data_IF_457576825041
#
_entry.id   IF_457576825041
#
_cell.length_a   1.000
_cell.length_b   1.000
_cell.length_c   1.000
_cell.angle_alpha   90.00
_cell.angle_beta   90.00
_cell.angle_gamma   90.00
#
_symmetry.space_group_name_H-M   'P 1'
#
loop_
_entity.id
_entity.type
_entity.pdbx_description
1 polymer ?
#
# COMPACT_ATOMS: atom_id res chain seq x y z
N UNK A 1 -21.70 -8.67 4.76
CA UNK A 1 -22.53 -8.66 6.46
C UNK A 1 -22.04 -9.70 7.54
N UNK A 2 -22.24 -9.24 8.52
CA UNK A 2 -22.00 -9.85 9.86
C UNK A 2 -21.99 -9.01 11.32
N UNK A 3 -23.44 -8.72 11.45
CA UNK A 3 -23.74 -7.58 12.51
C UNK A 3 -23.46 -7.99 14.26
N UNK A 4 -22.79 -7.27 14.72
CA UNK A 4 -22.09 -7.88 16.04
C UNK A 4 -22.83 -6.78 16.72
N UNK A 5 -23.76 -7.04 18.14
CA UNK A 5 -25.25 -6.35 18.85
C UNK A 5 -24.80 -7.07 19.90
N UNK A 6 -23.46 -6.19 20.52
CA UNK A 6 -23.72 -6.36 22.33
C UNK A 6 -24.02 -4.97 23.02
N UNK A 7 -25.07 -5.17 23.68
CA UNK A 7 -25.67 -4.34 24.71
C UNK A 7 -24.88 -4.08 25.46
N UNK A 8 -25.53 -2.38 25.51
CA UNK A 8 -25.70 -1.33 27.08
C UNK A 8 -25.98 -2.46 28.31
N UNK A 9 -25.49 -2.72 28.61
CA UNK A 9 -25.41 -2.86 30.24
C UNK A 9 -25.77 -1.11 30.92
N UNK A 10 -27.42 -1.14 30.92
CA UNK A 10 -28.24 -0.04 31.62
C UNK A 10 -27.40 -0.77 33.47
N UNK A 11 -27.17 0.29 34.01
CA UNK A 11 -26.87 -0.38 35.59
C UNK A 11 -28.20 0.61 36.26
N UNK A 12 -28.93 -0.30 36.29
CA UNK A 12 -29.98 0.25 37.59
C UNK A 12 -29.28 0.13 38.76
N UNK A 13 -29.54 0.80 39.38
CA UNK A 13 -29.28 0.74 40.84
C UNK A 13 -30.87 0.59 41.88
N UNK A 14 -30.48 0.02 42.70
CA UNK A 14 -32.33 -0.53 43.44
C UNK A 14 -32.46 1.50 44.19
N UNK A 15 -33.34 1.28 44.13
CA UNK A 15 -33.59 2.75 45.39
C UNK A 15 -34.68 1.76 46.67
N UNK A 16 -34.10 2.41 47.58
CA UNK A 16 -35.07 1.43 48.70
C UNK A 16 -36.59 2.69 49.05
N UNK A 17 -37.35 2.27 48.32
CA UNK A 17 -38.08 3.62 48.98
C UNK A 17 -39.41 2.73 49.71
N UNK A 18 -38.91 2.90 50.81
CA UNK A 18 -39.16 2.55 51.73
C UNK A 18 -40.54 3.32 51.96
N UNK A 19 -41.75 2.14 52.26
CA UNK A 19 -43.11 2.40 52.41
C UNK A 19 -43.49 3.34 53.74
N UNK A 20 -43.99 4.27 53.64
CA UNK A 20 -44.83 4.74 54.72
C UNK A 20 -46.28 4.32 54.65
N UNK A 21 -46.93 3.81 55.40
CA UNK A 21 -48.37 3.26 55.86
C UNK A 21 -48.57 2.14 56.21
N UNK A 22 -49.06 1.23 56.63
CA UNK A 22 -50.07 1.59 58.28
C UNK A 22 -51.22 0.52 58.06
N UNK A 23 -51.47 -0.11 59.38
CA UNK A 23 -52.48 -0.57 59.72
C UNK A 23 -52.71 -0.88 60.99
N UNK A 24 -54.07 -0.86 62.15
CA UNK A 24 -53.98 -1.41 63.29
C UNK A 24 -54.88 -2.57 63.24
N UNK A 25 -55.83 -3.36 64.02
CA UNK A 25 -55.42 -3.98 65.32
C UNK A 25 -55.85 -5.08 65.55
N UNK A 26 -55.22 -5.99 66.89
CA UNK A 26 -56.02 -7.23 67.35
C UNK A 26 -55.45 -7.68 68.87
N UNK A 27 -56.36 -7.87 69.79
CA UNK A 27 -55.86 -8.40 70.50
C UNK A 27 -55.41 -9.82 71.03
N UNK A 28 -54.87 -9.65 72.14
CA UNK A 28 -55.07 -10.98 73.44
C UNK A 28 -53.86 -11.32 73.96
N UNK A 29 -54.05 -10.72 75.62
CA UNK A 29 -53.30 -11.33 76.53
C UNK A 29 -52.10 -11.16 76.72
N UNK A 30 -51.77 -11.27 78.14
CA UNK A 30 -52.60 -10.91 79.72
C UNK A 30 -51.10 -10.13 80.36
N UNK A 31 -51.29 -9.52 81.44
CA UNK A 31 -50.74 -8.59 82.16
C UNK A 31 -49.07 -8.57 82.41
N UNK A 32 -48.48 -7.76 81.69
CA UNK A 32 -46.93 -7.82 82.27
C UNK A 32 -46.67 -7.42 83.57
N UNK A 33 -45.94 -7.69 84.34
CA UNK A 33 -45.08 -7.38 85.55
C UNK A 33 -45.20 -5.80 85.80
N UNK A 34 -45.28 -5.09 87.32
CA UNK A 34 -45.54 -3.64 87.71
C UNK A 34 -44.34 -2.80 86.27
N UNK A 35 -44.17 -2.10 85.54
CA UNK A 35 -43.20 -1.89 85.10
C UNK A 35 -41.98 -0.89 86.16
N UNK A 36 -40.42 -1.76 85.70
CA UNK A 36 -39.55 -1.71 86.31
C UNK A 36 -39.38 0.56 86.16
N UNK A 37 -38.95 1.05 86.68
CA UNK A 37 -38.71 2.42 86.77
C UNK A 37 -37.97 2.64 85.40
N UNK A 38 -38.46 3.64 84.22
CA UNK A 38 -37.52 4.05 83.46
C UNK A 38 -36.11 4.25 83.50
N UNK A 39 -35.12 3.64 83.13
CA UNK A 39 -33.71 4.52 83.21
C UNK A 39 -33.89 6.08 83.30
N UNK A 40 -33.13 7.08 84.13
CA UNK A 40 -33.09 8.27 83.94
C UNK A 40 -33.17 8.72 82.39
N UNK A 41 -33.95 9.28 82.27
CA UNK A 41 -34.03 9.78 80.69
C UNK A 41 -32.92 10.29 80.59
N UNK A 42 -31.58 10.09 80.09
CA UNK A 42 -30.46 10.82 79.37
C UNK A 42 -30.95 12.04 78.60
N UNK A 43 -30.67 13.19 78.53
CA UNK A 43 -31.17 14.46 77.74
C UNK A 43 -30.68 13.72 76.02
N UNK A 44 -31.67 14.08 74.97
CA UNK A 44 -30.70 13.91 73.71
C UNK A 44 -29.64 14.61 73.59
N UNK A 45 -28.75 14.31 72.94
CA UNK A 45 -27.08 14.49 72.91
C UNK A 45 -27.59 16.00 72.36
N UNK A 46 -26.42 17.15 72.43
CA UNK A 46 -26.81 17.68 71.63
C UNK A 46 -26.68 17.77 70.03
N UNK A 47 -27.51 18.34 69.25
CA UNK A 47 -26.93 18.14 67.79
C UNK A 47 -25.81 18.19 67.61
N UNK A 48 -25.27 17.91 66.81
CA UNK A 48 -23.41 17.87 66.46
C UNK A 48 -23.73 19.40 65.68
N UNK A 49 -23.17 20.62 65.93
CA UNK A 49 -23.24 21.69 64.82
C UNK A 49 -21.77 21.78 64.25
N UNK A 50 -21.50 21.63 63.24
CA UNK A 50 -20.26 21.83 62.46
C UNK A 50 -19.68 23.21 62.73
N UNK A 51 -18.62 23.13 63.43
CA UNK A 51 -17.66 24.69 63.74
C UNK A 51 -17.35 25.20 62.19
N UNK A 52 -17.60 26.71 62.11
CA UNK A 52 -16.66 27.00 60.97
C UNK A 52 -15.16 26.35 60.58
N UNK A 53 -14.56 26.95 61.24
CA UNK A 53 -13.04 25.45 61.31
C UNK A 53 -13.54 24.50 60.28
N UNK A 54 -14.05 23.80 60.77
CA UNK A 54 -14.30 21.95 59.94
C UNK A 54 -14.76 22.16 59.17
N UNK A 55 -15.60 23.31 58.73
CA UNK A 55 -16.49 23.77 57.46
C UNK A 55 -15.18 24.00 56.59
N UNK A 56 -13.95 24.81 57.17
CA UNK A 56 -13.35 25.47 56.29
C UNK A 56 -12.08 24.78 55.58
N UNK A 57 -11.84 23.65 56.76
CA UNK A 57 -10.86 22.33 56.58
C UNK A 57 -11.87 21.41 55.75
N UNK A 58 -12.91 21.34 55.69
CA UNK A 58 -13.00 20.22 55.11
C UNK A 58 -13.80 20.55 53.46
N UNK A 59 -13.84 21.98 52.86
CA UNK A 59 -13.90 22.87 51.82
C UNK A 59 -12.22 22.76 51.41
N UNK A 60 -11.06 22.97 52.00
CA UNK A 60 -9.77 22.89 51.78
C UNK A 60 -9.18 21.97 51.39
N UNK A 61 -9.81 20.26 52.41
CA UNK A 61 -9.72 19.12 51.59
C UNK A 61 -9.89 19.33 50.70
N UNK A 62 -11.34 19.05 50.35
CA UNK A 62 -12.08 19.26 48.95
C UNK A 62 -11.37 19.67 47.28
N UNK A 63 -11.38 20.92 47.75
CA UNK A 63 -10.45 21.57 46.94
C UNK A 63 -9.15 21.02 46.24
N UNK A 64 -8.49 20.60 47.54
CA UNK A 64 -6.90 19.59 47.46
C UNK A 64 -7.20 18.43 46.55
N UNK A 65 -8.16 17.90 47.04
CA UNK A 65 -8.54 16.66 46.54
C UNK A 65 -8.78 16.67 44.90
N UNK A 66 -10.08 18.00 44.63
CA UNK A 66 -10.35 17.93 43.50
C UNK A 66 -9.55 18.76 42.41
N UNK A 67 -8.28 19.34 42.74
CA UNK A 67 -7.25 19.39 42.20
C UNK A 67 -5.72 18.43 41.84
N UNK A 68 -6.07 17.52 42.77
CA UNK A 68 -5.05 16.39 42.37
C UNK A 68 -5.78 15.31 41.33
N UNK A 69 -7.01 14.98 41.41
CA UNK A 69 -7.99 14.32 40.81
C UNK A 69 -7.57 14.49 39.39
N UNK A 70 -7.62 16.11 39.33
CA UNK A 70 -7.73 16.81 38.10
C UNK A 70 -6.67 16.49 37.17
N UNK A 71 -5.32 17.05 37.62
CA UNK A 71 -4.11 16.73 37.29
C UNK A 71 -3.91 15.02 36.71
N UNK A 72 -4.73 14.41 37.59
CA UNK A 72 -4.20 13.06 37.53
C UNK A 72 -5.02 12.38 35.74
N UNK A 73 -6.30 13.27 36.14
CA UNK A 73 -7.50 13.05 35.18
C UNK A 73 -6.96 13.32 33.58
N UNK A 74 -5.72 14.63 33.63
CA UNK A 74 -5.11 15.30 32.35
C UNK A 74 -3.95 14.51 32.06
N UNK A 75 -3.41 13.72 33.13
CA UNK A 75 -2.30 13.18 33.06
C UNK A 75 -0.99 14.11 33.13
N UNK A 76 -1.16 15.46 33.58
CA UNK A 76 -0.62 16.17 34.22
C UNK A 76 0.05 16.01 35.60
N UNK A 77 1.32 16.56 35.91
CA UNK A 77 1.91 16.35 37.06
C UNK A 77 1.32 17.30 38.10
N UNK A 78 1.35 18.78 37.27
CA UNK A 78 0.96 20.00 38.44
C UNK A 78 0.50 21.45 36.98
N UNK A 79 -0.44 21.90 37.50
CA UNK A 79 -0.45 23.22 36.83
C UNK A 79 0.77 24.21 36.11
N UNK A 80 2.06 23.49 36.87
CA UNK A 80 2.94 24.20 35.53
C UNK A 80 3.36 23.49 35.00
N UNK A 81 3.23 22.03 34.70
CA UNK A 81 3.12 21.21 33.93
C UNK A 81 2.11 21.21 32.90
N UNK A 82 1.47 21.76 33.13
CA UNK A 82 0.32 21.94 32.01
C UNK A 82 0.50 23.06 31.51
N UNK A 83 0.90 24.49 32.21
CA UNK A 83 1.32 25.76 31.62
C UNK A 83 2.47 25.36 30.57
N UNK A 84 3.38 25.01 30.84
CA UNK A 84 4.92 24.41 30.04
C UNK A 84 4.41 23.52 28.83
N UNK A 85 3.43 22.50 29.22
CA UNK A 85 2.35 21.58 27.95
C UNK A 85 2.21 22.36 26.83
N UNK A 86 1.05 23.68 27.19
CA UNK A 86 0.59 24.97 26.26
C UNK A 86 1.14 25.50 25.86
N UNK A 87 2.33 26.00 26.68
CA UNK A 87 3.31 27.01 26.06
C UNK A 87 4.05 26.14 25.46
N UNK A 88 4.52 24.95 25.26
CA UNK A 88 5.21 24.02 24.38
C UNK A 88 4.32 23.91 22.67
N UNK A 89 3.16 23.60 23.19
CA UNK A 89 2.14 23.47 22.05
C UNK A 89 2.26 25.09 21.26
N UNK A 90 1.82 26.19 21.62
CA UNK A 90 1.83 27.40 21.35
C UNK A 90 3.03 27.36 20.32
N UNK A 91 4.64 26.94 21.42
CA UNK A 91 5.70 27.32 20.32
C UNK A 91 5.71 26.58 18.99
N UNK A 92 4.92 25.17 19.16
CA UNK A 92 5.07 24.50 17.71
C UNK A 92 3.82 24.82 16.78
N UNK A 93 2.89 25.61 17.51
CA UNK A 93 2.26 25.97 16.33
C UNK A 93 2.33 27.66 15.43
N UNK A 94 3.23 27.99 16.18
CA UNK A 94 4.11 29.29 15.27
C UNK A 94 5.19 29.05 14.65
N UNK A 95 5.93 27.89 15.34
CA UNK A 95 7.11 27.32 14.36
C UNK A 95 6.73 26.53 12.95
N UNK A 96 5.50 25.85 13.32
CA UNK A 96 4.69 25.13 11.98
C UNK A 96 4.07 25.92 11.14
N UNK A 97 3.76 27.49 11.80
CA UNK A 97 2.98 28.35 11.08
C UNK A 97 1.72 28.23 11.18
N UNK A 98 0.98 27.41 11.55
CA UNK A 98 -0.52 26.75 11.94
C UNK A 98 -0.81 27.30 13.00
N UNK A 99 -2.27 27.11 13.22
CA UNK A 99 -3.41 27.45 14.14
C UNK A 99 -4.27 26.68 15.05
N UNK A 100 -3.77 25.46 14.65
CA UNK A 100 -5.08 24.45 15.40
C UNK A 100 -4.23 22.80 15.11
N UNK A 101 -4.32 21.78 15.96
CA UNK A 101 -4.05 20.47 15.60
C UNK A 101 -4.61 20.32 14.45
N UNK A 102 -6.19 20.54 13.68
CA UNK A 102 -6.65 20.59 12.75
C UNK A 102 -5.72 20.23 11.50
N UNK A 103 -5.44 21.30 11.18
CA UNK A 103 -4.52 22.29 10.40
C UNK A 103 -3.40 21.18 10.28
N UNK A 104 -2.30 20.51 11.67
CA UNK A 104 -1.32 19.77 11.53
C UNK A 104 -1.71 18.64 11.01
N UNK A 105 -2.49 18.28 11.18
CA UNK A 105 -3.08 16.76 11.25
C UNK A 105 -3.41 16.59 9.79
N UNK A 106 -4.18 17.99 9.09
CA UNK A 106 -4.49 18.14 7.42
C UNK A 106 -2.75 18.18 6.39
N UNK A 107 -1.89 18.46 7.30
CA UNK A 107 -0.85 19.10 6.57
C UNK A 107 -0.03 17.27 6.46
N UNK A 108 -0.46 17.11 7.71
CA UNK A 108 0.44 15.20 8.12
C UNK A 108 -0.19 14.66 7.11
N UNK A 109 -1.41 14.40 6.84
CA UNK A 109 -2.01 13.80 5.61
C UNK A 109 -2.02 13.81 4.12
N UNK A 110 -1.67 15.33 3.91
CA UNK A 110 -0.95 15.58 2.53
C UNK A 110 0.19 15.47 2.60
N UNK A 111 1.10 15.59 3.72
CA UNK A 111 2.51 15.69 3.65
C UNK A 111 2.50 13.63 3.24
N UNK A 112 2.31 12.89 4.04
CA UNK A 112 2.28 11.57 3.81
C UNK A 112 1.65 11.11 2.10
N UNK A 113 0.60 11.32 1.50
CA UNK A 113 0.40 11.43 0.24
C UNK A 113 1.02 11.67 -0.88
N UNK A 114 2.35 12.84 -0.69
CA UNK A 114 2.98 13.57 -1.41
C UNK A 114 3.66 12.21 -1.24
N UNK A 115 4.36 11.63 -0.31
CA UNK A 115 5.36 10.79 -0.01
C UNK A 115 5.15 9.63 -0.80
N UNK A 116 4.32 9.17 -0.38
CA UNK A 116 3.40 8.30 -0.88
C UNK A 116 3.42 8.20 -2.52
N UNK A 117 2.76 8.75 -3.39
CA UNK A 117 3.01 9.15 -4.61
C UNK A 117 4.34 9.50 -5.21
N UNK A 118 5.53 10.11 -4.31
CA UNK A 118 6.86 10.73 -4.82
C UNK A 118 7.66 8.82 -4.36
N UNK A 119 7.28 7.90 -3.78
CA UNK A 119 7.78 6.50 -3.74
C UNK A 119 7.41 5.92 -4.79
N UNK A 120 6.15 6.04 -5.17
CA UNK A 120 5.66 5.51 -6.46
C UNK A 120 6.20 5.95 -7.97
N UNK A 121 6.06 7.24 -7.74
CA UNK A 121 6.76 7.86 -9.42
C UNK A 121 8.24 7.71 -9.30
N UNK A 122 9.49 7.19 -8.28
CA UNK A 122 10.34 7.17 -8.37
C UNK A 122 10.36 5.34 -8.79
N UNK A 123 9.63 4.53 -8.28
CA UNK A 123 10.00 3.02 -8.67
C UNK A 123 9.20 3.21 -9.90
N UNK A 124 8.43 3.67 -10.22
CA UNK A 124 7.73 3.85 -11.87
C UNK A 124 9.00 4.37 -12.92
N UNK A 125 9.48 5.51 -12.32
CA UNK A 125 10.59 6.13 -13.33
C UNK A 125 11.44 4.76 -13.84
N UNK A 126 12.38 4.38 -12.81
CA UNK A 126 13.19 3.30 -12.86
C UNK A 126 12.82 2.33 -12.93
N UNK A 127 11.54 1.83 -13.36
CA UNK A 127 11.24 0.51 -14.22
C UNK A 127 10.96 1.12 -15.78
N UNK A 128 11.04 2.09 -15.75
CA UNK A 128 10.59 2.46 -17.09
C UNK A 128 12.20 3.00 -17.73
N UNK A 129 13.05 3.42 -16.81
CA UNK A 129 14.26 3.98 -17.37
C UNK A 129 15.07 2.19 -17.60
N UNK A 130 14.68 1.27 -16.78
CA UNK A 130 15.23 -0.15 -17.28
C UNK A 130 14.86 -0.73 -18.63
N UNK A 131 13.34 -0.41 -18.76
CA UNK A 131 13.00 -0.87 -20.13
C UNK A 131 13.32 -0.13 -21.37
N UNK A 132 13.58 1.33 -20.96
CA UNK A 132 14.12 1.98 -22.06
C UNK A 132 15.43 1.32 -22.18
N UNK A 133 16.26 1.11 -21.69
CA UNK A 133 17.68 0.82 -21.92
C UNK A 133 17.46 -0.62 -22.43
N UNK A 134 16.65 -2.04 -21.75
CA UNK A 134 16.26 -2.79 -22.36
C UNK A 134 16.12 -2.81 -23.76
N UNK A 135 15.17 -2.56 -24.34
CA UNK A 135 14.86 -1.65 -25.78
C UNK A 135 15.66 -1.48 -26.51
N UNK A 136 16.88 -0.08 -26.21
CA UNK A 136 17.59 -0.07 -26.70
C UNK A 136 18.74 -0.87 -26.97
N UNK A 137 19.00 -1.68 -26.38
CA UNK A 137 20.11 -3.33 -26.25
C UNK A 137 18.99 -3.98 -27.55
N UNK A 138 18.12 -4.58 -27.42
CA UNK A 138 17.14 -5.16 -28.22
C UNK A 138 17.12 -4.53 -29.57
N UNK A 139 17.18 -3.10 -29.42
CA UNK A 139 17.07 -2.39 -31.07
C UNK A 139 18.80 -2.41 -31.28
N UNK A 140 19.97 -2.60 -30.54
CA UNK A 140 20.94 -2.22 -31.40
C UNK A 140 21.34 -4.01 -31.42
N UNK A 141 21.08 -5.05 -31.01
CA UNK A 141 21.53 -5.95 -31.40
C UNK A 141 20.36 -6.54 -32.42
N UNK A 142 18.63 -6.41 -33.24
CA UNK A 142 18.49 -6.42 -34.59
C UNK A 142 19.58 -6.01 -35.45
N UNK A 143 19.82 -4.63 -35.33
CA UNK A 143 20.67 -3.85 -36.32
C UNK A 143 21.59 -4.63 -36.42
N UNK A 144 22.36 -4.85 -35.69
CA UNK A 144 23.79 -5.74 -35.64
C UNK A 144 23.62 -7.56 -36.24
N UNK A 145 22.92 -7.81 -35.93
CA UNK A 145 22.37 -9.54 -36.02
C UNK A 145 21.36 -9.66 -37.45
N UNK A 146 21.07 -8.43 -38.37
CA UNK A 146 20.71 -8.35 -39.61
C UNK A 146 21.39 -9.26 -40.77
N UNK A 147 22.90 -8.81 -40.20
CA UNK A 147 23.52 -8.97 -41.46
C UNK A 147 24.43 -10.26 -41.20
N UNK A 148 24.04 -10.87 -39.77
CA UNK A 148 24.34 -11.93 -39.79
C UNK A 148 23.47 -13.49 -39.89
N UNK A 149 22.04 -13.12 -40.32
CA UNK A 149 20.56 -13.85 -40.81
C UNK A 149 20.48 -14.92 -39.89
N UNK A 150 20.12 -14.26 -38.42
CA UNK A 150 19.91 -15.53 -37.69
C UNK A 150 18.55 -16.19 -37.56
N UNK A 151 18.91 -17.73 -37.59
CA UNK A 151 17.09 -18.51 -37.93
C UNK A 151 16.32 -17.99 -36.80
N UNK A 152 16.86 -17.22 -35.74
CA UNK A 152 15.71 -17.11 -34.94
C UNK A 152 16.60 -16.31 -33.80
N UNK A 153 15.84 -14.89 -34.37
CA UNK A 153 16.34 -13.74 -33.23
C UNK A 153 16.26 -13.71 -31.94
N UNK A 154 15.22 -14.25 -31.44
CA UNK A 154 15.24 -14.57 -30.04
C UNK A 154 16.10 -15.47 -29.10
N UNK A 155 16.20 -16.54 -29.89
CA UNK A 155 16.99 -17.43 -29.36
C UNK A 155 18.17 -17.00 -29.47
N UNK A 156 18.94 -16.21 -30.65
CA UNK A 156 20.31 -15.68 -30.63
C UNK A 156 20.19 -14.41 -29.39
N UNK A 157 19.31 -13.55 -29.47
CA UNK A 157 19.20 -12.75 -28.19
C UNK A 157 19.52 -13.38 -27.26
N UNK A 158 18.73 -14.28 -26.45
CA UNK A 158 18.80 -15.15 -25.41
C UNK A 158 20.02 -15.72 -24.82
N UNK A 159 20.74 -15.75 -26.36
CA UNK A 159 22.18 -16.65 -26.31
C UNK A 159 23.01 -15.81 -25.83
N UNK A 160 23.22 -14.56 -26.40
CA UNK A 160 24.43 -13.09 -26.30
C UNK A 160 24.15 -12.23 -25.13
N UNK A 161 22.88 -12.23 -24.94
CA UNK A 161 22.43 -11.58 -23.72
C UNK A 161 23.48 -11.30 -22.52
N UNK A 162 23.92 -12.50 -22.14
CA UNK A 162 24.79 -12.50 -20.68
C UNK A 162 25.85 -12.44 -20.90
N UNK A 163 26.36 -12.11 -22.06
CA UNK A 163 28.03 -11.89 -22.26
C UNK A 163 28.25 -10.24 -22.80
N UNK A 164 27.06 -9.46 -23.18
CA UNK A 164 26.84 -8.16 -23.28
C UNK A 164 27.42 -7.31 -22.24
N UNK A 165 28.30 -6.60 -22.85
CA UNK A 165 28.81 -5.51 -21.75
C UNK A 165 28.71 -4.28 -21.57
N UNK A 166 27.99 -3.48 -21.16
CA UNK A 166 26.75 -2.48 -21.03
C UNK A 166 28.24 -0.83 -20.55
N UNK A 167 28.27 0.13 -21.26
CA UNK A 167 28.74 0.88 -20.35
C UNK A 167 27.88 1.78 -19.33
N UNK A 168 28.63 1.68 -17.78
CA UNK A 168 27.95 1.83 -16.83
C UNK A 168 27.07 3.26 -16.98
N UNK A 169 27.77 4.61 -17.52
CA UNK A 169 27.12 5.60 -17.84
C UNK A 169 26.25 6.04 -18.21
N UNK A 170 26.03 5.45 -19.56
CA UNK A 170 25.28 5.65 -20.89
C UNK A 170 24.33 4.40 -21.37
N UNK A 171 25.22 3.22 -20.47
CA UNK A 171 23.89 2.08 -20.86
C UNK A 171 24.34 1.27 -22.10
N UNK A 172 25.03 2.20 -23.12
CA UNK A 172 25.48 1.70 -24.16
C UNK A 172 25.78 0.21 -24.56
N UNK A 173 25.81 -0.94 -25.09
CA UNK A 173 26.03 -1.86 -25.12
C UNK A 173 27.47 -1.75 -26.26
N UNK A 174 28.87 -1.95 -25.99
CA UNK A 174 30.27 -1.93 -26.61
C UNK A 174 30.96 -2.90 -27.52
N UNK A 175 30.27 -4.11 -27.08
CA UNK A 175 30.48 -5.36 -27.50
C UNK A 175 29.72 -6.13 -28.74
N UNK A 176 28.78 -5.98 -28.94
CA UNK A 176 27.69 -6.22 -29.44
C UNK A 176 27.90 -7.16 -30.92
N UNK A 177 28.87 -6.94 -31.67
CA UNK A 177 28.74 -7.43 -33.11
C UNK A 177 30.10 -8.37 -32.80
N UNK A 178 31.14 -8.41 -31.60
CA UNK A 178 31.77 -8.89 -31.29
C UNK A 178 31.40 -10.21 -30.79
N UNK A 179 30.47 -10.50 -29.94
CA UNK A 179 29.60 -11.26 -29.36
C UNK A 179 28.67 -11.94 -30.43
N UNK A 180 27.98 -11.52 -31.27
CA UNK A 180 26.95 -12.19 -32.00
C UNK A 180 28.18 -13.06 -33.27
N UNK A 181 29.36 -12.16 -33.38
CA UNK A 181 30.49 -13.22 -34.13
C UNK A 181 30.99 -14.25 -33.78
N UNK A 182 31.72 -14.12 -32.17
CA UNK A 182 32.02 -15.23 -31.04
C UNK A 182 30.87 -16.48 -31.20
N UNK A 183 29.27 -16.20 -31.19
CA UNK A 183 28.19 -17.20 -30.88
C UNK A 183 28.05 -17.53 -32.58
N UNK A 184 28.62 -16.64 -33.33
CA UNK A 184 28.27 -17.81 -34.70
C UNK A 184 29.53 -18.73 -35.04
N UNK A 185 31.11 -18.63 -34.31
CA UNK A 185 31.48 -19.49 -34.18
C UNK A 185 31.84 -20.70 -33.55
N UNK A 186 30.94 -20.52 -32.06
CA UNK A 186 30.59 -21.38 -31.27
C UNK A 186 29.31 -22.01 -31.31
N UNK A 187 28.34 -21.70 -31.74
CA UNK A 187 26.94 -22.30 -32.25
C UNK A 187 26.24 -21.63 -33.62
N UNK A 188 26.87 -22.17 -34.58
CA UNK A 188 26.30 -22.23 -36.29
C UNK A 188 25.26 -22.40 -36.32
N UNK A 189 24.50 -23.20 -36.23
CA UNK A 189 23.20 -23.52 -36.00
C UNK A 189 21.94 -23.02 -35.53
N UNK A 190 22.74 -21.58 -34.86
CA UNK A 190 21.55 -20.35 -34.50
C UNK A 190 21.50 -19.30 -35.83
N UNK A 191 22.29 -19.80 -36.71
CA UNK A 191 22.55 -18.86 -38.29
C UNK A 191 22.06 -19.63 -39.54
N UNK A 192 21.88 -18.41 -40.58
CA UNK A 192 21.11 -19.05 -41.83
C UNK A 192 22.83 -19.83 -42.54
N UNK A 193 22.37 -20.98 -43.46
CA UNK A 193 23.94 -21.21 -44.20
C UNK A 193 23.95 -20.38 -45.39
N UNK A 194 25.14 -19.68 -45.58
CA UNK A 194 24.44 -19.05 -46.69
C UNK A 194 24.65 -19.83 -47.79
N UNK A 195 23.31 -19.88 -48.60
CA UNK A 195 23.07 -21.03 -50.02
C UNK A 195 21.78 -22.27 -48.92
N UNK A 196 20.88 -21.92 -47.91
CA UNK A 196 19.90 -22.66 -47.72
C UNK A 196 18.61 -22.30 -48.56
N UNK A 197 18.60 -22.69 -49.37
CA UNK A 197 17.14 -23.13 -49.98
C UNK A 197 15.96 -23.59 -48.77
N UNK A 198 15.01 -22.23 -49.27
CA UNK A 198 13.85 -22.76 -47.78
C UNK A 198 13.29 -23.42 -48.69
N UNK A 199 13.11 -24.83 -48.01
CA UNK A 199 12.71 -26.25 -48.25
C UNK A 199 11.51 -26.21 -48.56
N UNK A 200 10.88 -25.97 -49.45
CA UNK A 200 9.31 -26.33 -50.08
C UNK A 200 9.70 -26.74 -51.77
N UNK A 201 10.22 -27.57 -51.99
CA UNK A 201 10.47 -27.80 -53.13
C UNK A 201 9.72 -29.29 -52.86
N UNK A 202 8.39 -29.65 -53.79
CA UNK A 202 8.06 -31.07 -54.08
C UNK A 202 9.36 -32.10 -54.11
N UNK A 203 8.77 -33.14 -53.93
CA UNK A 203 9.68 -34.54 -54.66
C UNK A 203 9.57 -34.34 -55.96
N UNK A 204 10.47 -33.59 -56.88
CA UNK A 204 9.92 -34.67 -58.07
C UNK A 204 9.95 -35.84 -59.05
N UNK A 205 8.98 -36.19 -59.32
CA UNK A 205 8.83 -37.34 -59.29
C UNK A 205 10.08 -37.75 -60.44
N UNK A 206 10.78 -39.42 -60.23
CA UNK A 206 11.64 -39.38 -61.19
C UNK A 206 11.46 -39.59 -62.83
N UNK A 207 12.44 -39.08 -63.65
CA UNK A 207 11.74 -39.21 -65.18
C UNK A 207 11.17 -40.58 -65.51
N UNK A 208 11.02 -40.85 -66.85
CA UNK A 208 10.87 -42.12 -67.44
C UNK A 208 11.94 -42.56 -67.93
N UNK A 209 12.12 -43.77 -67.98
CA UNK A 209 13.87 -43.86 -68.50
C UNK A 209 13.41 -43.82 -70.27
N UNK A 210 14.49 -43.11 -70.74
CA UNK A 210 14.72 -42.89 -72.22
C UNK A 210 14.09 -41.76 -73.18
N UNK A 211 15.16 -40.61 -72.89
CA UNK A 211 15.18 -39.78 -73.43
C UNK A 211 16.55 -38.34 -73.75
N UNK A 212 17.49 -38.69 -74.69
CA UNK A 212 18.51 -38.44 -74.38
C UNK A 212 18.33 -36.35 -74.26
N UNK A 213 20.45 -36.38 -73.80
CA UNK A 213 20.58 -35.08 -73.97
C UNK A 213 20.01 -34.11 -75.74
N UNK A 214 20.04 -32.76 -75.02
CA UNK A 214 20.16 -31.23 -75.77
C UNK A 214 21.05 -30.47 -74.97
N UNK A 215 21.46 -29.37 -75.39
CA UNK A 215 22.33 -28.92 -74.67
C UNK A 215 21.88 -27.19 -74.46
N UNK A 216 22.94 -27.20 -73.31
CA UNK A 216 23.16 -25.27 -73.05
C UNK A 216 22.06 -24.69 -72.79
N UNK A 217 22.02 -23.91 -71.64
CA UNK A 217 21.51 -23.19 -70.78
C UNK A 217 21.83 -21.74 -71.68
N UNK A 218 20.41 -21.21 -71.77
CA UNK A 218 20.95 -19.64 -72.24
C UNK A 218 19.81 -19.04 -71.11
N UNK A 219 20.50 -18.01 -70.56
CA UNK A 219 20.27 -17.02 -69.72
C UNK A 219 18.75 -16.21 -70.10
N UNK A 220 18.17 -15.90 -69.06
CA UNK A 220 17.13 -14.69 -68.90
C UNK A 220 16.55 -14.27 -69.46
N UNK A 221 14.97 -14.13 -69.28
CA UNK A 221 14.10 -13.17 -69.18
C UNK A 221 13.38 -13.40 -68.19
N UNK A 222 13.70 -12.11 -67.60
CA UNK A 222 12.67 -10.65 -66.69
C UNK A 222 11.05 -11.49 -66.72
N UNK A 223 11.14 -11.57 -65.21
CA UNK A 223 10.06 -11.41 -64.90
C UNK A 223 9.67 -10.40 -64.01
N UNK A 224 10.01 -9.37 -64.02
CA UNK A 224 9.67 -7.76 -63.12
C UNK A 224 8.84 -7.12 -63.41
N UNK A 225 7.32 -7.48 -63.36
CA UNK A 225 6.13 -7.34 -63.59
C UNK A 225 5.39 -7.09 -62.64
N UNK A 226 5.81 -5.73 -61.17
CA UNK A 226 5.39 -5.39 -60.40
C UNK A 226 3.57 -5.50 -60.33
N UNK A 227 3.11 -6.21 -59.66
CA UNK A 227 1.74 -6.20 -59.00
C UNK A 227 0.90 -4.48 -59.26
N UNK A 228 1.49 -3.48 -58.99
CA UNK A 228 1.07 -2.27 -59.71
C UNK A 228 0.65 -1.93 -60.30
N UNK A 229 1.48 -2.57 -61.83
CA UNK A 229 0.41 -2.30 -63.18
C UNK A 229 -0.31 -3.01 -63.19
N UNK A 230 -0.93 -4.14 -62.62
CA UNK A 230 -2.35 -4.68 -62.94
C UNK A 230 -3.59 -3.93 -62.58
N UNK A 231 -3.15 -3.31 -61.18
CA UNK A 231 -4.23 -2.70 -60.24
C UNK A 231 -4.97 -0.99 -60.75
N UNK A 232 -3.99 -0.66 -61.88
CA UNK A 232 -4.51 0.19 -62.74
C UNK A 232 -5.63 0.08 -63.98
N UNK A 233 -5.73 -0.92 -64.25
CA UNK A 233 -6.95 -1.29 -65.38
C UNK A 233 -7.99 -1.66 -65.29
N UNK A 234 -8.52 -2.16 -64.10
CA UNK A 234 -9.67 -2.23 -63.81
C UNK A 234 -10.89 -1.44 -63.38
N UNK A 235 -10.46 -0.29 -63.26
CA UNK A 235 -11.23 0.76 -62.83
C UNK A 235 -11.58 1.95 -63.89
N UNK A 236 -12.18 1.30 -65.02
CA UNK A 236 -12.80 2.77 -66.28
C UNK A 236 -13.45 2.08 -67.05
N UNK A 237 -14.69 2.09 -66.71
CA UNK A 237 -15.89 1.62 -67.86
C UNK A 237 -17.08 3.20 -68.32
#
# INVERSE_FOLDING_TARGET
MKKLEKTKKRLYMPMNLQHFGGEPPGAGDPPPNPPADPPPNEPPAPPETFTAEQVEAARNAAVKDAKVSMYKTLGVASFKDLQERVGAQDKLFEELGVKSVDEIKDLLQTAEGKAQTDATLKTENQQLNSRVKDLEIENAFIKSATEHKPHDYDLLFAAIKLHLTTDPDTGAVDNMAEVIQKVKEEKPFLFSTEGGDNGNTPPTPPPPPGQGNPPGSLKGVDLGKSIAQQRNQQGGK
#
